data_IF_455294680771
#
_entry.id   IF_455294680771
#
_cell.length_a   1.000
_cell.length_b   1.000
_cell.length_c   1.000
_cell.angle_alpha   90.00
_cell.angle_beta   90.00
_cell.angle_gamma   90.00
#
_symmetry.space_group_name_H-M   'P 1'
#
loop_
_entity.id
_entity.type
_entity.pdbx_description
1 polymer ?
#
# COMPACT_ATOMS: atom_id res chain seq x y z
N UNK A 1 -4.76 17.04 22.15
CA UNK A 1 -5.34 15.95 20.74
C UNK A 1 -4.76 15.40 19.45
N UNK A 2 -3.52 16.23 18.76
CA UNK A 2 -2.84 16.03 17.76
C UNK A 2 -1.94 15.18 18.89
N UNK A 3 -1.44 15.84 19.97
CA UNK A 3 -0.84 15.26 20.62
C UNK A 3 -0.82 13.41 21.29
N UNK A 4 -1.78 13.34 21.50
CA UNK A 4 -2.07 11.69 21.47
C UNK A 4 -1.50 10.79 20.38
N UNK A 5 -2.30 11.47 19.10
CA UNK A 5 -2.23 10.61 18.17
C UNK A 5 -0.63 10.43 17.43
N UNK A 6 -0.05 11.73 17.77
CA UNK A 6 1.68 11.74 17.73
C UNK A 6 2.45 11.02 18.93
N UNK A 7 1.90 10.69 19.80
CA UNK A 7 2.74 9.44 20.97
C UNK A 7 2.07 8.57 20.78
N UNK A 8 0.90 8.29 19.69
CA UNK A 8 0.58 6.63 19.69
C UNK A 8 1.51 5.99 18.65
N UNK A 9 1.66 6.95 17.46
CA UNK A 9 2.87 7.39 16.43
C UNK A 9 3.76 6.95 16.46
N UNK A 10 4.86 7.66 17.94
CA UNK A 10 6.04 7.88 18.42
C UNK A 10 6.17 6.33 18.99
N UNK A 11 5.15 5.67 20.09
CA UNK A 11 5.13 4.32 20.91
C UNK A 11 5.19 3.90 19.26
N UNK A 12 4.63 3.32 18.68
CA UNK A 12 4.43 2.28 16.91
C UNK A 12 5.89 2.51 16.60
N UNK A 13 6.09 3.54 16.71
CA UNK A 13 7.57 3.61 15.78
C UNK A 13 8.71 3.17 16.72
N UNK A 14 8.64 3.49 17.82
CA UNK A 14 9.79 2.97 18.51
C UNK A 14 9.83 1.52 18.93
N UNK A 15 8.52 1.09 19.14
CA UNK A 15 8.46 -0.57 18.97
C UNK A 15 8.60 -1.03 17.51
N UNK A 16 8.32 -0.47 16.39
CA UNK A 16 8.59 -0.95 15.00
C UNK A 16 10.45 -0.93 15.19
N UNK A 17 11.06 0.16 15.55
CA UNK A 17 12.37 0.39 15.34
C UNK A 17 13.26 -0.63 16.07
N UNK A 18 12.67 -0.81 17.70
CA UNK A 18 13.10 -1.89 18.64
C UNK A 18 13.30 -3.08 17.51
N UNK A 19 12.25 -3.50 17.76
CA UNK A 19 11.89 -4.66 16.32
C UNK A 19 12.89 -5.02 15.31
N UNK A 20 13.12 -4.13 14.88
CA UNK A 20 13.57 -4.25 13.60
C UNK A 20 15.00 -4.52 14.03
N UNK A 21 15.37 -3.65 14.96
CA UNK A 21 17.31 -3.59 15.41
C UNK A 21 17.53 -4.79 16.04
N UNK A 22 16.29 -5.52 17.16
CA UNK A 22 16.46 -6.85 17.43
C UNK A 22 16.31 -7.95 16.42
N UNK A 23 15.52 -7.63 15.34
CA UNK A 23 15.82 -8.66 14.28
C UNK A 23 17.11 -8.89 13.47
N UNK A 24 17.76 -7.27 13.26
CA UNK A 24 18.91 -7.77 12.55
C UNK A 24 19.96 -8.18 13.49
N UNK A 25 19.99 -7.82 15.25
CA UNK A 25 21.23 -8.29 15.64
C UNK A 25 20.88 -9.83 16.24
N UNK A 26 19.73 -10.44 16.08
CA UNK A 26 19.40 -12.17 16.20
C UNK A 26 20.07 -12.87 15.03
N UNK A 27 19.04 -12.20 13.88
CA UNK A 27 19.54 -12.70 12.64
C UNK A 27 20.37 -12.57 11.69
N UNK A 28 21.17 -11.10 11.69
CA UNK A 28 22.06 -10.70 11.05
C UNK A 28 23.51 -11.37 11.59
N UNK A 29 23.37 -10.53 12.47
CA UNK A 29 24.78 -11.14 13.30
C UNK A 29 24.59 -12.94 14.10
N UNK A 30 25.09 -13.89 13.32
CA UNK A 30 25.33 -15.16 14.12
C UNK A 30 26.20 -14.87 14.65
N UNK A 31 26.76 -15.75 15.97
CA UNK A 31 27.54 -15.58 16.91
C UNK A 31 28.47 -16.88 16.39
N UNK A 32 28.96 -16.99 15.05
CA UNK A 32 29.94 -18.11 15.11
C UNK A 32 30.34 -18.08 13.44
N UNK A 33 30.12 -17.24 13.30
CA UNK A 33 31.22 -17.25 11.52
C UNK A 33 32.35 -17.44 11.61
N UNK A 34 33.08 -16.89 12.50
CA UNK A 34 34.97 -17.10 12.69
C UNK A 34 35.31 -18.33 13.21
N UNK A 35 34.69 -19.37 13.67
CA UNK A 35 34.89 -20.89 14.12
C UNK A 35 34.89 -22.32 12.58
N UNK A 36 34.56 -21.49 11.25
CA UNK A 36 34.30 -22.69 11.05
C UNK A 36 35.46 -22.29 9.63
N UNK A 37 36.17 -21.18 9.28
CA UNK A 37 37.49 -20.70 8.92
C UNK A 37 38.76 -21.55 8.81
N UNK A 38 38.85 -21.49 10.22
CA UNK A 38 40.39 -21.86 10.81
C UNK A 38 39.90 -23.92 10.73
N UNK A 39 38.98 -24.40 10.11
CA UNK A 39 38.77 -26.02 10.18
C UNK A 39 38.84 -26.18 8.68
N UNK A 40 38.59 -25.97 7.60
CA UNK A 40 38.71 -26.16 6.22
C UNK A 40 40.59 -25.98 5.66
N UNK A 41 41.47 -25.32 5.80
CA UNK A 41 42.39 -25.16 5.83
C UNK A 41 43.33 -26.75 5.76
N UNK A 42 42.93 -27.33 6.76
CA UNK A 42 44.03 -28.44 6.67
C UNK A 42 43.41 -29.71 5.98
N UNK A 43 42.90 -29.93 5.32
CA UNK A 43 42.19 -31.18 4.70
C UNK A 43 41.23 -31.01 3.27
N UNK A 44 42.24 -31.05 2.27
CA UNK A 44 41.73 -32.34 0.84
C UNK A 44 42.55 -31.95 0.12
N UNK A 45 43.37 -33.42 0.13
CA UNK A 45 44.25 -33.80 -0.83
C UNK A 45 43.50 -34.32 -2.04
N UNK A 46 44.03 -33.83 -3.08
CA UNK A 46 43.18 -34.37 -4.31
C UNK A 46 42.39 -35.70 -4.32
N UNK A 47 40.98 -35.29 -5.24
CA UNK A 47 40.49 -36.69 -5.79
C UNK A 47 39.83 -36.33 -7.39
N UNK A 48 40.01 -36.80 -8.32
CA UNK A 48 39.79 -36.44 -9.75
C UNK A 48 38.38 -37.35 -9.91
N UNK A 49 37.10 -36.44 -9.60
CA UNK A 49 36.21 -36.99 -9.38
C UNK A 49 35.09 -35.41 -9.81
N UNK A 50 35.83 -34.56 -10.83
CA UNK A 50 34.62 -32.87 -10.91
C UNK A 50 33.28 -33.64 -11.60
N UNK A 51 32.81 -33.46 -11.04
CA UNK A 51 31.06 -33.03 -12.02
C UNK A 51 31.45 -32.12 -11.97
N UNK A 52 30.75 -31.27 -13.08
CA UNK A 52 30.66 -29.77 -14.00
C UNK A 52 29.59 -29.02 -12.86
N UNK A 53 30.41 -28.39 -12.67
CA UNK A 53 29.30 -27.17 -12.02
C UNK A 53 27.55 -27.18 -13.06
N UNK A 54 27.07 -27.17 -12.05
CA UNK A 54 24.83 -26.97 -12.92
C UNK A 54 25.08 -25.67 -12.96
N UNK A 55 25.23 -25.49 -14.65
CA UNK A 55 25.26 -23.96 -15.16
C UNK A 55 24.22 -23.35 -14.70
N UNK A 56 23.98 -22.22 -13.20
CA UNK A 56 22.86 -22.04 -12.87
C UNK A 56 22.28 -20.80 -13.64
N UNK A 57 21.62 -20.73 -14.35
CA UNK A 57 21.17 -19.92 -15.42
C UNK A 57 19.93 -18.79 -14.59
N UNK A 58 20.42 -17.22 -15.20
CA UNK A 58 20.02 -16.24 -14.30
C UNK A 58 18.72 -15.89 -15.37
N UNK A 59 17.22 -16.21 -14.89
CA UNK A 59 16.23 -16.12 -15.02
C UNK A 59 16.00 -14.09 -16.13
N UNK A 60 15.64 -13.94 -17.39
CA UNK A 60 15.29 -12.33 -17.19
C UNK A 60 14.34 -11.82 -15.72
N UNK A 61 14.64 -10.46 -16.17
CA UNK A 61 13.97 -9.48 -15.59
C UNK A 61 12.42 -9.53 -16.09
N UNK A 62 12.26 -9.58 -17.12
CA UNK A 62 10.42 -9.69 -17.78
C UNK A 62 9.91 -10.88 -17.56
N UNK A 63 10.70 -12.02 -17.55
CA UNK A 63 9.92 -13.23 -17.21
C UNK A 63 9.43 -13.26 -15.42
N UNK A 64 10.84 -13.31 -14.50
CA UNK A 64 11.15 -12.84 -13.33
C UNK A 64 9.62 -11.68 -12.92
N UNK A 65 9.32 -10.91 -13.71
CA UNK A 65 8.35 -9.44 -13.63
C UNK A 65 7.24 -10.26 -13.52
N UNK A 66 7.13 -10.97 -14.69
CA UNK A 66 5.43 -12.04 -15.16
C UNK A 66 5.07 -12.79 -13.99
N UNK A 67 5.64 -13.75 -13.83
CA UNK A 67 5.50 -14.12 -12.12
C UNK A 67 5.27 -13.68 -10.90
N UNK A 68 6.14 -12.36 -10.98
CA UNK A 68 5.76 -11.39 -9.29
C UNK A 68 4.32 -10.43 -10.15
N UNK A 69 3.75 -10.58 -11.06
CA UNK A 69 2.76 -9.81 -11.17
C UNK A 69 1.90 -9.91 -10.67
N UNK A 70 0.78 -10.20 -9.80
CA UNK A 70 -0.04 -10.47 -9.06
C UNK A 70 0.49 -9.76 -8.07
N UNK A 71 1.80 -10.06 -7.28
CA UNK A 71 1.90 -9.42 -5.83
C UNK A 71 2.44 -7.84 -5.99
N UNK A 72 2.72 -7.78 -7.26
CA UNK A 72 3.49 -6.31 -7.76
C UNK A 72 2.20 -5.71 -8.11
N UNK A 73 0.85 -6.15 -8.38
CA UNK A 73 -0.63 -5.35 -8.39
C UNK A 73 -1.19 -5.15 -7.51
N UNK A 74 -0.86 -6.22 -6.75
CA UNK A 74 -2.00 -5.97 -5.37
C UNK A 74 -1.21 -4.35 -4.65
N UNK A 75 -0.83 -3.91 -4.51
CA UNK A 75 0.28 -2.50 -4.11
C UNK A 75 -0.88 -1.61 -4.62
N UNK A 76 -1.00 -1.33 -6.17
CA UNK A 76 -1.79 -0.22 -7.00
C UNK A 76 -3.04 -0.39 -6.51
N UNK A 77 -3.87 -1.34 -6.31
CA UNK A 77 -4.77 -1.95 -6.14
C UNK A 77 -5.57 -1.56 -5.14
N UNK A 78 -4.55 -1.66 -3.99
CA UNK A 78 -5.02 -1.29 -2.56
C UNK A 78 -4.50 0.40 -2.45
N UNK A 79 -3.82 0.58 -3.21
CA UNK A 79 -3.26 2.36 -2.72
C UNK A 79 -4.28 3.57 -3.51
N UNK A 80 -4.89 2.47 -4.52
CA UNK A 80 -5.57 3.74 -5.69
C UNK A 80 -6.58 3.84 -4.76
N UNK A 81 -6.99 2.90 -4.09
CA UNK A 81 -8.27 3.58 -3.31
C UNK A 81 -8.31 3.79 -1.97
N UNK A 82 -7.54 3.15 -1.39
CA UNK A 82 -6.90 4.16 0.29
C UNK A 82 -6.28 5.46 -0.18
N UNK A 83 -5.18 5.65 -1.41
CA UNK A 83 -4.98 7.21 -0.84
C UNK A 83 -5.75 8.20 -1.91
N UNK A 84 -6.72 7.79 -2.94
CA UNK A 84 -7.89 8.67 -3.45
C UNK A 84 -8.47 8.42 -2.32
N UNK A 85 -9.36 7.67 -1.35
CA UNK A 85 -10.72 8.25 -0.84
C UNK A 85 -10.10 8.38 0.62
N UNK A 86 -9.15 7.90 1.53
CA UNK A 86 -8.94 8.32 2.72
C UNK A 86 -7.22 9.54 2.58
N UNK A 87 -7.82 10.58 3.59
CA UNK A 87 -8.93 11.43 4.58
C UNK A 87 -9.74 11.63 3.64
N UNK A 88 -9.30 12.57 2.52
CA UNK A 88 -9.71 13.75 2.07
C UNK A 88 -11.61 13.41 1.51
N UNK A 89 -12.07 12.28 1.06
CA UNK A 89 -13.21 11.55 1.06
C UNK A 89 -13.73 11.11 1.96
N UNK A 90 -12.99 9.79 2.58
CA UNK A 90 -13.68 9.11 3.76
C UNK A 90 -12.79 9.55 4.99
N UNK A 91 -13.10 9.83 6.04
CA UNK A 91 -14.35 10.55 6.41
C UNK A 91 -15.05 12.08 5.66
N UNK A 92 -13.77 12.87 5.59
CA UNK A 92 -14.02 14.21 5.82
C UNK A 92 -15.46 14.67 5.00
N UNK A 93 -15.61 13.83 3.72
CA UNK A 93 -16.56 14.87 2.76
C UNK A 93 -17.69 14.62 3.37
N UNK A 94 -17.93 13.28 3.77
CA UNK A 94 -19.55 12.97 3.94
C UNK A 94 -19.69 12.70 5.80
N UNK A 95 -18.99 12.80 6.72
CA UNK A 95 -19.02 13.98 8.27
C UNK A 95 -18.58 14.70 8.39
N UNK A 96 -18.99 15.23 9.74
CA UNK A 96 -18.55 16.79 10.18
C UNK A 96 -17.08 16.22 11.25
N UNK A 97 -16.46 17.16 10.78
CA UNK A 97 -14.99 17.07 11.79
C UNK A 97 -14.80 16.38 12.75
N UNK A 98 -15.73 16.66 14.02
CA UNK A 98 -15.60 16.27 15.22
C UNK A 98 -15.68 14.40 15.08
N UNK A 99 -16.73 14.02 14.21
CA UNK A 99 -16.85 12.70 14.13
C UNK A 99 -15.81 11.39 13.20
N UNK A 100 -15.19 12.40 12.86
CA UNK A 100 -13.99 12.02 12.12
C UNK A 100 -12.39 11.90 12.55
N UNK A 101 -12.69 12.22 13.51
CA UNK A 101 -11.58 12.05 14.56
C UNK A 101 -11.11 10.97 15.60
N UNK A 102 -12.87 10.66 15.99
CA UNK A 102 -12.56 8.98 16.24
C UNK A 102 -12.30 8.00 15.39
N UNK A 103 -12.53 7.96 14.03
CA UNK A 103 -12.49 7.33 12.78
C UNK A 103 -10.90 7.12 12.73
N UNK A 104 -10.29 8.29 12.60
CA UNK A 104 -9.10 8.13 12.49
C UNK A 104 -7.79 7.73 13.43
N UNK A 105 -8.66 7.98 14.48
CA UNK A 105 -7.23 7.07 15.77
C UNK A 105 -7.56 5.49 15.47
N UNK A 106 -8.73 4.78 15.32
CA UNK A 106 -9.29 3.59 14.99
C UNK A 106 -8.11 3.35 13.86
N UNK A 107 -8.14 4.54 13.02
CA UNK A 107 -7.48 3.66 11.35
C UNK A 107 -6.14 3.51 11.83
N UNK A 108 -5.35 4.57 12.80
CA UNK A 108 -3.82 4.27 13.03
C UNK A 108 -3.51 2.86 13.42
N UNK A 109 -4.85 2.76 14.27
CA UNK A 109 -4.49 1.00 14.87
C UNK A 109 -4.41 0.04 13.80
N UNK A 110 -5.42 -0.02 13.06
CA UNK A 110 -5.86 -1.04 12.09
C UNK A 110 -4.52 -1.00 11.00
N UNK A 111 -4.34 -0.14 10.78
CA UNK A 111 -3.39 0.47 9.50
C UNK A 111 -2.27 -0.81 9.66
N UNK A 112 -1.99 -1.55 11.03
CA UNK A 112 -0.51 -2.25 11.02
C UNK A 112 -1.19 -3.90 11.15
N UNK A 113 -2.48 -4.06 11.18
CA UNK A 113 -2.56 -5.62 11.33
C UNK A 113 -2.51 -6.45 9.90
N UNK A 114 -2.24 -6.27 9.17
CA UNK A 114 -1.64 -6.66 7.78
C UNK A 114 -0.57 -7.35 7.83
N UNK A 115 0.61 -6.19 8.44
CA UNK A 115 1.95 -6.89 8.65
C UNK A 115 2.18 -7.77 9.91
N UNK A 116 1.45 -7.42 10.61
CA UNK A 116 1.51 -8.31 12.42
C UNK A 116 0.83 -9.65 12.29
N UNK A 117 0.02 -9.54 11.10
CA UNK A 117 -0.72 -11.34 10.59
C UNK A 117 -0.07 -11.71 10.01
N UNK A 118 0.73 -11.62 8.68
CA UNK A 118 2.00 -12.00 7.99
C UNK A 118 3.06 -12.29 8.91
N UNK A 119 3.75 -11.48 9.90
CA UNK A 119 4.43 -11.71 10.64
C UNK A 119 4.63 -12.74 11.32
N UNK A 120 2.79 -13.48 12.24
CA UNK A 120 2.13 -14.16 12.83
C UNK A 120 2.65 -16.26 11.83
N UNK A 121 1.89 -15.56 10.38
CA UNK A 121 2.02 -16.56 9.55
C UNK A 121 3.36 -16.60 9.28
N UNK A 122 4.23 -16.37 8.86
CA UNK A 122 5.61 -16.79 8.79
C UNK A 122 6.31 -17.42 9.83
N UNK A 123 6.07 -17.23 10.89
CA UNK A 123 6.24 -17.63 12.55
C UNK A 123 5.73 -19.33 12.24
N UNK A 124 4.85 -19.37 11.77
CA UNK A 124 3.75 -20.34 12.01
C UNK A 124 5.09 -21.27 10.69
N UNK A 125 5.40 -21.12 10.17
CA UNK A 125 5.66 -22.02 8.67
C UNK A 125 4.72 -21.31 7.49
N UNK A 126 3.28 -20.48 7.47
CA UNK A 126 2.49 -21.15 6.86
C UNK A 126 2.54 -20.08 5.38
N UNK A 127 3.75 -18.86 5.89
CA UNK A 127 3.75 -18.02 4.76
C UNK A 127 4.91 -18.16 3.82
N UNK A 128 6.01 -19.65 4.46
CA UNK A 128 7.31 -19.14 3.99
C UNK A 128 7.32 -19.64 2.21
N UNK A 129 6.31 -19.65 1.34
CA UNK A 129 6.09 -19.70 -0.23
C UNK A 129 5.23 -18.55 -0.53
N UNK A 130 5.19 -18.08 -1.89
CA UNK A 130 4.07 -17.32 -2.46
C UNK A 130 3.16 -18.68 -3.27
N UNK A 131 1.61 -19.00 -2.43
CA UNK A 131 1.19 -19.69 -3.17
C UNK A 131 0.04 -19.07 -3.93
N UNK A 132 -0.89 -19.97 -4.65
CA UNK A 132 -1.80 -19.52 -5.41
C UNK A 132 -3.17 -19.42 -4.53
N UNK A 133 -3.27 -19.23 -2.67
CA UNK A 133 -3.90 -19.32 -2.31
C UNK A 133 -4.26 -17.60 -2.13
N UNK A 134 -2.78 -16.91 -1.91
CA UNK A 134 -2.80 -15.85 -1.65
C UNK A 134 -3.64 -14.72 -3.13
N UNK A 135 -3.31 -15.53 -4.13
CA UNK A 135 -4.29 -15.14 -5.23
C UNK A 135 -5.87 -14.80 -4.97
N UNK A 136 -6.36 -15.68 -4.40
CA UNK A 136 -7.75 -15.63 -3.33
C UNK A 136 -8.11 -14.02 -3.12
N UNK A 137 -6.89 -13.39 -2.52
CA UNK A 137 -7.19 -12.15 -1.70
C UNK A 137 -7.96 -11.08 -2.60
N UNK A 138 -7.64 -11.09 -4.31
CA UNK A 138 -8.22 -10.35 -5.04
C UNK A 138 -9.65 -10.20 -4.83
N UNK A 139 -10.24 -11.66 -4.37
CA UNK A 139 -11.92 -11.40 -4.28
C UNK A 139 -11.95 -10.10 -3.04
N UNK A 140 -11.00 -9.74 -2.39
CA UNK A 140 -11.29 -8.32 -1.56
C UNK A 140 -11.12 -7.03 -2.05
N UNK A 141 -11.08 -7.31 -3.34
CA UNK A 141 -11.15 -6.20 -4.08
C UNK A 141 -12.10 -5.87 -4.68
N UNK A 142 -13.22 -6.37 -4.62
CA UNK A 142 -14.38 -6.62 -5.30
C UNK A 142 -15.35 -5.38 -4.01
N UNK A 143 -15.62 -6.04 -2.65
CA UNK A 143 -16.16 -5.40 -1.93
C UNK A 143 -15.41 -3.62 -1.02
N UNK A 144 -14.57 -3.46 -1.72
CA UNK A 144 -13.71 -2.38 -1.55
C UNK A 144 -13.84 -1.51 -2.63
N UNK A 145 -14.31 -1.82 -4.15
CA UNK A 145 -14.45 -1.41 -4.82
C UNK A 145 -15.81 -0.55 -4.91
N UNK A 146 -17.02 -1.29 -4.65
CA UNK A 146 -18.24 -1.51 -4.20
C UNK A 146 -18.08 0.44 -3.56
N UNK A 147 -17.56 0.05 -2.15
CA UNK A 147 -16.91 1.04 -0.90
C UNK A 147 -16.53 2.24 -1.88
N UNK A 148 -16.12 1.94 -3.04
CA UNK A 148 -15.43 3.70 -3.34
C UNK A 148 -16.66 4.15 -4.73
N UNK A 149 -17.18 3.17 -5.21
CA UNK A 149 -18.62 3.38 -6.20
C UNK A 149 -19.38 4.55 -5.44
N UNK A 150 -19.80 4.06 -4.22
CA UNK A 150 -20.73 4.25 -3.37
C UNK A 150 -20.68 5.61 -2.67
N UNK A 151 -19.17 5.55 -2.46
CA UNK A 151 -18.78 6.99 -1.69
C UNK A 151 -18.61 7.88 -2.93
N UNK A 152 -18.64 8.25 -4.06
CA UNK A 152 -18.49 8.54 -5.08
C UNK A 152 -19.82 8.68 -5.56
N UNK A 153 -20.81 7.92 -5.52
CA UNK A 153 -22.41 8.30 -5.78
C UNK A 153 -22.95 9.02 -4.68
N UNK A 154 -22.65 8.90 -3.24
CA UNK A 154 -23.18 9.76 -2.36
C UNK A 154 -22.51 11.14 -2.21
N UNK A 155 -21.40 11.51 -2.69
CA UNK A 155 -20.92 12.92 -2.86
C UNK A 155 -21.63 13.45 -4.50
N UNK A 156 -22.04 12.54 -5.64
CA UNK A 156 -22.71 12.79 -6.68
C UNK A 156 -24.05 13.10 -7.01
N UNK A 157 -24.80 12.11 -6.52
CA UNK A 157 -25.35 11.50 -6.53
C UNK A 157 -26.75 12.04 -5.61
N UNK A 158 -28.02 11.73 -6.08
CA UNK A 158 -29.17 12.11 -5.34
C UNK A 158 -30.03 10.62 -4.99
N UNK A 159 -29.12 9.38 -5.34
CA UNK A 159 -29.19 7.85 -4.77
C UNK A 159 -29.50 8.53 -3.66
N UNK A 160 -31.37 7.32 -3.51
CA UNK A 160 -31.40 7.25 -1.94
C UNK A 160 -30.64 6.65 -1.12
N UNK A 161 -30.04 5.36 -1.77
CA UNK A 161 -29.05 4.18 -1.22
C UNK A 161 -27.54 4.99 -0.84
N UNK A 162 -27.40 6.05 -1.34
CA UNK A 162 -26.01 6.41 -1.50
C UNK A 162 -26.31 7.66 -0.51
N UNK A 163 -27.51 8.45 -0.66
CA UNK A 163 -27.18 9.57 0.06
C UNK A 163 -27.54 9.25 1.72
N UNK A 164 -28.23 7.86 2.03
CA UNK A 164 -27.96 7.59 3.38
C UNK A 164 -26.83 7.18 3.97
N UNK A 165 -25.23 7.55 3.34
CA UNK A 165 -24.33 7.30 3.50
C UNK A 165 -24.14 8.78 4.42
N UNK A 166 -24.41 9.88 3.85
CA UNK A 166 -24.02 11.73 4.61
C UNK A 166 -24.49 11.52 5.79
N UNK A 167 -23.57 12.07 6.42
CA UNK A 167 -23.47 12.38 7.99
C UNK A 167 -23.96 10.97 8.86
N UNK A 168 -24.14 9.75 8.20
CA UNK A 168 -24.16 8.87 8.94
C UNK A 168 -22.81 8.35 9.61
N UNK A 169 -22.69 8.25 11.08
CA UNK A 169 -21.39 8.19 11.22
C UNK A 169 -21.44 6.65 11.52
N UNK A 170 -22.00 5.53 11.58
CA UNK A 170 -21.64 3.98 11.67
C UNK A 170 -21.01 3.33 10.19
N UNK A 171 -22.18 3.96 9.43
CA UNK A 171 -21.62 3.61 8.13
C UNK A 171 -20.13 4.00 7.33
N UNK A 172 -20.16 5.41 7.79
CA UNK A 172 -18.57 5.87 6.87
C UNK A 172 -17.60 5.27 7.70
N UNK A 173 -17.81 5.25 8.96
CA UNK A 173 -16.84 3.85 10.10
C UNK A 173 -16.48 2.68 9.18
N UNK A 174 -17.54 2.62 9.32
CA UNK A 174 -17.28 0.87 8.57
C UNK A 174 -16.62 0.97 7.64
N UNK A 175 -17.21 1.83 6.37
CA UNK A 175 -16.21 2.20 5.11
C UNK A 175 -15.13 1.92 5.27
N UNK A 176 -14.93 3.06 6.11
CA UNK A 176 -13.41 3.96 5.70
C UNK A 176 -12.59 2.61 7.12
N UNK A 177 -13.01 1.80 7.66
CA UNK A 177 -12.09 0.68 8.35
C UNK A 177 -11.97 -0.33 7.92
N UNK A 178 -12.94 -0.79 6.69
CA UNK A 178 -12.98 -2.20 5.77
C UNK A 178 -11.83 -1.18 4.71
N UNK A 179 -11.70 -0.17 4.12
CA UNK A 179 -10.67 -0.06 3.04
C UNK A 179 -9.35 0.09 3.58
N UNK A 180 -9.21 0.25 4.76
CA UNK A 180 -7.67 1.00 5.92
C UNK A 180 -7.22 -0.48 6.02
N UNK A 181 -8.23 -1.49 6.70
CA UNK A 181 -7.91 -3.13 6.65
C UNK A 181 -7.47 -3.65 5.36
N UNK A 182 -8.54 -3.63 4.85
CA UNK A 182 -7.78 -4.20 2.92
C UNK A 182 -6.40 -3.71 2.02
N UNK A 183 -6.48 -2.35 2.68
CA UNK A 183 -4.94 -1.91 2.57
C UNK A 183 -3.73 -2.07 3.02
N UNK A 184 -4.19 -2.28 4.25
CA UNK A 184 -3.27 -3.08 5.35
C UNK A 184 -2.92 -4.58 5.12
N UNK A 185 -3.18 -5.40 4.81
CA UNK A 185 -3.31 -6.80 4.10
C UNK A 185 -2.52 -6.82 2.60
N UNK A 186 -2.50 -5.81 1.89
CA UNK A 186 -2.56 -5.69 0.12
C UNK A 186 -1.10 -5.09 0.37
N UNK A 187 -0.66 -4.37 1.05
CA UNK A 187 0.26 -3.56 1.21
C UNK A 187 1.50 -4.68 1.72
N UNK A 188 0.77 -5.39 3.13
CA UNK A 188 1.93 -5.96 3.62
C UNK A 188 2.08 -7.49 2.48
N UNK A 189 1.22 -8.17 1.80
CA UNK A 189 1.05 -8.93 0.95
C UNK A 189 2.28 -8.77 -0.45
N UNK A 190 2.36 -7.18 -0.84
CA UNK A 190 2.48 -7.13 -1.90
C UNK A 190 4.53 -6.90 -1.56
N UNK A 191 4.80 -6.12 -0.45
CA UNK A 191 5.80 -6.24 0.26
C UNK A 191 6.91 -7.44 0.24
N UNK A 192 6.08 -8.32 1.03
CA UNK A 192 6.40 -10.08 1.50
C UNK A 192 6.37 -10.98 0.55
N UNK A 193 5.23 -10.63 -0.62
CA UNK A 193 4.66 -11.54 -1.55
C UNK A 193 6.23 -11.45 -2.66
N UNK A 194 6.63 -10.25 -3.29
CA UNK A 194 7.61 -10.17 -4.61
C UNK A 194 8.81 -10.49 -3.77
N UNK A 195 9.26 -10.34 -3.09
CA UNK A 195 10.54 -11.06 -2.40
C UNK A 195 10.67 -12.71 -2.44
N UNK A 196 9.35 -13.00 -2.06
CA UNK A 196 8.90 -14.95 -1.77
C UNK A 196 9.15 -15.26 -3.30
N UNK A 197 8.22 -14.66 -4.28
CA UNK A 197 8.13 -14.77 -5.03
C UNK A 197 9.52 -15.54 -6.32
N UNK A 198 10.58 -14.28 -6.30
CA UNK A 198 11.94 -14.12 -6.87
C UNK A 198 12.80 -15.22 -6.03
N UNK A 199 12.55 -15.08 -5.07
CA UNK A 199 12.99 -16.46 -4.40
C UNK A 199 12.75 -17.98 -4.08
N UNK A 200 11.75 -18.16 -4.48
CA UNK A 200 10.72 -19.72 -4.81
C UNK A 200 10.01 -19.82 -5.98
N UNK A 201 9.95 -19.15 -6.66
CA UNK A 201 9.22 -19.47 -7.59
C UNK A 201 10.25 -20.53 -8.49
N UNK A 202 11.05 -20.10 -8.82
CA UNK A 202 12.49 -20.92 -9.48
C UNK A 202 12.79 -22.42 -8.72
N UNK A 203 12.06 -22.68 -7.77
CA UNK A 203 12.74 -23.67 -6.65
C UNK A 203 12.43 -24.96 -7.23
N UNK A 204 13.34 -26.03 -7.48
CA UNK A 204 13.18 -27.20 -8.43
C UNK A 204 13.26 -27.00 -10.11
N UNK A 205 14.37 -25.78 -10.05
CA UNK A 205 14.91 -25.48 -11.70
C UNK A 205 15.92 -24.71 -11.39
N UNK A 206 17.01 -24.96 -12.28
CA UNK A 206 18.40 -24.49 -12.32
C UNK A 206 18.50 -22.99 -12.34
N UNK A 207 17.28 -22.41 -12.34
CA UNK A 207 17.12 -20.96 -12.23
C UNK A 207 17.08 -20.07 -11.32
N UNK A 208 17.70 -18.94 -11.09
CA UNK A 208 17.50 -17.88 -10.30
C UNK A 208 16.62 -16.80 -10.23
N UNK A 209 15.94 -16.39 -10.20
CA UNK A 209 15.43 -15.12 -10.51
C UNK A 209 15.52 -13.79 -9.95
N UNK A 210 15.57 -12.49 -10.92
CA UNK A 210 16.23 -11.47 -11.16
C UNK A 210 15.81 -10.70 -9.50
N UNK A 211 17.04 -10.70 -8.66
CA UNK A 211 16.42 -9.72 -7.63
C UNK A 211 16.00 -8.24 -7.72
N UNK A 212 16.65 -7.85 -9.01
CA UNK A 212 16.22 -6.28 -9.01
C UNK A 212 14.97 -5.96 -9.21
N UNK A 213 13.88 -7.14 -9.63
CA UNK A 213 12.48 -6.51 -9.46
C UNK A 213 11.69 -6.66 -7.92
N UNK A 214 12.63 -7.09 -7.29
CA UNK A 214 12.63 -6.40 -5.63
C UNK A 214 12.17 -4.76 -5.61
N UNK A 215 13.62 -4.21 -5.64
CA UNK A 215 13.87 -2.99 -6.30
C UNK A 215 13.08 -1.93 -6.83
N UNK A 216 12.70 -2.27 -7.97
CA UNK A 216 11.31 -1.60 -8.85
C UNK A 216 10.01 -1.90 -8.27
N UNK A 217 9.85 -2.91 -7.44
CA UNK A 217 8.31 -3.00 -6.97
C UNK A 217 8.36 -1.73 -5.47
N UNK A 218 9.52 -1.54 -5.24
CA UNK A 218 9.58 -0.17 -4.23
C UNK A 218 9.87 1.12 -4.62
N UNK A 219 10.52 0.94 -5.83
CA UNK A 219 10.33 2.38 -6.74
C UNK A 219 8.85 2.52 -7.23
N UNK A 220 8.16 1.18 -7.75
CA UNK A 220 7.15 2.01 -8.51
C UNK A 220 5.72 1.54 -7.26
N UNK A 221 6.24 1.42 -5.43
CA UNK A 221 5.20 1.64 -5.20
C UNK A 221 5.22 3.37 -4.06
N UNK A 222 6.56 3.98 -4.40
CA UNK A 222 6.24 5.10 -4.06
C UNK A 222 5.39 5.71 -5.26
N UNK A 223 6.20 5.48 -6.58
CA UNK A 223 5.58 6.41 -7.60
C UNK A 223 3.91 6.24 -7.58
N UNK A 224 3.16 5.04 -7.26
CA UNK A 224 2.34 4.98 -7.15
C UNK A 224 1.64 5.44 -6.36
N UNK A 225 1.90 5.97 -5.33
CA UNK A 225 1.86 6.85 -4.09
C UNK A 225 1.31 7.61 -4.03
N UNK A 226 2.56 8.45 -4.76
CA UNK A 226 2.58 9.87 -5.19
C UNK A 226 1.73 10.23 -6.23
N UNK A 227 1.35 9.73 -6.91
CA UNK A 227 0.39 9.83 -8.44
C UNK A 227 -1.02 9.85 -7.49
N UNK A 228 -1.03 8.64 -7.43
CA UNK A 228 -2.82 8.45 -6.41
C UNK A 228 -2.75 9.87 -5.15
N UNK A 229 -1.97 10.14 -4.64
CA UNK A 229 -2.13 11.13 -3.38
C UNK A 229 -2.89 12.32 -4.22
N UNK A 230 -1.61 12.97 -5.40
CA UNK A 230 -1.84 13.81 -6.37
C UNK A 230 -3.23 14.34 -6.34
N UNK A 231 -3.83 13.01 -7.45
CA UNK A 231 -5.00 12.94 -7.92
C UNK A 231 -6.26 13.52 -6.97
N UNK A 232 -5.62 12.64 -5.91
CA UNK A 232 -6.88 12.58 -4.41
C UNK A 232 -7.19 14.13 -4.32
N UNK A 233 -5.68 14.64 -3.99
CA UNK A 233 -5.73 16.48 -4.24
C UNK A 233 -6.83 17.45 -4.94
N UNK A 234 -6.61 16.81 -6.29
CA UNK A 234 -7.23 17.73 -7.51
C UNK A 234 -8.41 17.28 -7.22
N UNK A 235 -8.99 15.86 -7.08
CA UNK A 235 -10.06 15.72 -7.09
C UNK A 235 -10.97 16.33 -6.15
N UNK A 236 -9.97 16.41 -4.56
CA UNK A 236 -10.75 16.95 -3.19
C UNK A 236 -11.15 18.69 -3.78
N UNK A 237 -10.03 19.18 -4.19
CA UNK A 237 -10.26 20.63 -4.39
C UNK A 237 -11.43 20.88 -5.77
N UNK A 238 -11.13 20.27 -6.35
CA UNK A 238 -12.62 20.51 -7.64
C UNK A 238 -13.65 20.27 -6.80
N UNK A 239 -13.97 18.68 -6.25
CA UNK A 239 -15.69 19.04 -5.49
C UNK A 239 -15.62 19.94 -4.96
N UNK A 240 -14.53 20.39 -3.73
CA UNK A 240 -15.27 21.45 -3.09
C UNK A 240 -15.16 23.27 -3.47
N UNK A 241 -14.60 23.50 -4.83
CA UNK A 241 -15.15 24.49 -5.65
C UNK A 241 -16.56 24.49 -5.96
N UNK A 242 -16.92 23.06 -6.74
CA UNK A 242 -17.63 22.98 -7.12
C UNK A 242 -19.25 23.37 -6.25
N UNK A 243 -18.79 22.63 -4.94
CA UNK A 243 -19.99 22.90 -3.91
C UNK A 243 -20.48 21.53 -3.26
N UNK A 244 -20.33 20.24 -4.05
CA UNK A 244 -19.86 19.08 -3.54
C UNK A 244 -18.88 18.31 -2.01
N UNK A 245 -19.80 19.84 -1.21
CA UNK A 245 -19.11 19.24 0.68
C UNK A 245 -20.46 19.41 1.31
N UNK A 246 -20.15 19.00 2.43
CA UNK A 246 -21.09 19.11 3.67
C UNK A 246 -20.90 20.55 3.64
N UNK A 247 -22.70 21.33 4.20
CA UNK A 247 -23.94 20.23 4.80
C UNK A 247 -24.64 20.30 3.36
N UNK A 248 -24.03 21.17 2.11
CA UNK A 248 -25.58 20.84 1.25
C UNK A 248 -24.47 20.80 -0.22
N UNK A 249 -24.64 19.19 -0.66
CA UNK A 249 -23.97 18.32 -1.66
C UNK A 249 -24.84 18.87 -3.29
N UNK A 250 -24.59 19.93 -3.26
CA UNK A 250 -25.56 20.89 -4.40
C UNK A 250 -24.11 21.60 -5.29
N UNK A 251 -24.13 21.48 -6.70
CA UNK A 251 -23.21 22.31 -7.55
C UNK A 251 -23.66 23.83 -7.34
N UNK A 252 -22.67 24.04 -7.65
CA UNK A 252 -22.67 25.93 -7.37
C UNK A 252 -23.15 26.48 -9.11
N UNK A 253 -22.85 25.72 -10.18
CA UNK A 253 -23.30 25.99 -11.32
C UNK A 253 -23.95 24.74 -12.14
N UNK A 254 -25.01 24.73 -12.52
CA UNK A 254 -25.56 23.30 -12.96
C UNK A 254 -25.10 23.70 -14.69
N UNK A 255 -24.25 22.26 -15.05
CA UNK A 255 -24.04 21.39 -16.28
C UNK A 255 -24.46 20.37 -16.54
N UNK A 256 -24.41 20.17 -17.82
CA UNK A 256 -24.82 18.95 -17.97
C UNK A 256 -23.94 17.56 -18.04
N UNK A 257 -24.55 16.46 -17.56
CA UNK A 257 -23.76 15.32 -16.90
C UNK A 257 -22.43 14.81 -18.03
N UNK A 258 -22.30 15.10 -19.07
CA UNK A 258 -21.15 15.16 -20.08
C UNK A 258 -20.19 15.34 -19.67
N UNK A 259 -20.40 17.25 -19.45
CA UNK A 259 -19.55 18.22 -19.44
C UNK A 259 -19.25 18.09 -17.75
N UNK A 260 -19.99 18.00 -16.78
CA UNK A 260 -19.82 18.15 -15.29
C UNK A 260 -18.08 16.38 -15.13
N UNK A 261 -18.53 15.73 -16.08
CA UNK A 261 -17.90 14.70 -15.92
C UNK A 261 -16.39 14.56 -16.01
N UNK A 262 -16.22 15.87 -17.48
CA UNK A 262 -15.18 16.18 -18.29
C UNK A 262 -14.50 17.35 -17.48
N UNK A 263 -15.46 18.11 -16.69
CA UNK A 263 -14.71 18.57 -16.09
C UNK A 263 -13.88 18.40 -14.83
N UNK A 264 -14.82 17.54 -14.24
CA UNK A 264 -14.00 17.05 -12.97
C UNK A 264 -12.52 16.09 -13.73
N UNK A 265 -12.75 15.10 -14.40
CA UNK A 265 -11.75 14.98 -15.26
C UNK A 265 -10.30 15.88 -15.92
N UNK A 266 -11.08 16.76 -16.50
CA UNK A 266 -9.47 17.61 -16.71
C UNK A 266 -9.49 18.55 -15.30
N UNK A 267 -10.15 18.92 -14.47
CA UNK A 267 -9.34 19.92 -13.58
C UNK A 267 -8.90 19.05 -12.23
N UNK A 268 -9.43 17.65 -12.10
CA UNK A 268 -8.95 17.02 -11.45
C UNK A 268 -7.46 17.04 -11.73
N UNK A 269 -6.75 16.14 -12.69
CA UNK A 269 -5.63 16.21 -13.06
C UNK A 269 -4.45 17.40 -13.40
N UNK A 270 -5.66 18.44 -14.07
CA UNK A 270 -4.61 19.97 -13.74
C UNK A 270 -4.60 20.15 -12.84
N UNK A 271 -5.02 20.42 -11.61
CA UNK A 271 -4.73 20.53 -10.48
C UNK A 271 -3.78 19.93 -10.29
N UNK A 272 -4.18 18.24 -9.79
CA UNK A 272 -3.14 17.24 -9.44
C UNK A 272 -1.65 17.63 -9.99
N UNK A 273 -1.27 18.38 -11.46
CA UNK A 273 -0.28 18.67 -12.06
C UNK A 273 0.41 19.73 -11.66
N UNK A 274 -0.46 21.12 -11.98
CA UNK A 274 0.07 21.81 -10.49
C UNK A 274 0.45 22.35 -9.06
N UNK A 275 -0.28 21.12 -8.38
CA UNK A 275 0.38 20.71 -7.30
C UNK A 275 1.34 19.86 -7.07
N UNK A 276 1.84 19.09 -7.37
CA UNK A 276 3.04 18.62 -8.45
C UNK A 276 4.23 19.40 -8.43
N UNK A 277 3.91 20.54 -9.27
CA UNK A 277 5.17 21.32 -9.89
C UNK A 277 5.45 22.24 -8.91
N UNK A 278 4.45 22.85 -8.27
CA UNK A 278 4.56 23.27 -6.67
C UNK A 278 5.62 22.84 -5.85
N UNK A 279 5.21 21.36 -5.46
CA UNK A 279 5.93 20.94 -4.57
C UNK A 279 7.35 21.11 -4.96
N UNK A 280 7.37 20.62 -6.24
CA UNK A 280 8.95 20.72 -6.82
C UNK A 280 10.03 21.90 -6.86
N UNK A 281 8.83 23.28 -6.73
CA UNK A 281 9.42 24.51 -6.79
C UNK A 281 9.35 25.21 -5.23
N UNK A 282 8.77 24.31 -4.65
CA UNK A 282 8.63 24.75 -3.04
C UNK A 282 10.20 24.72 -2.78
N UNK A 283 11.03 25.69 -1.66
CA UNK A 283 12.07 26.25 -1.47
C UNK A 283 11.91 25.75 0.29
N UNK A 284 12.31 24.59 0.59
CA UNK A 284 12.08 24.28 2.24
C UNK A 284 12.67 25.43 2.79
N UNK A 285 12.87 25.82 2.80
CA UNK A 285 13.42 27.46 3.54
C UNK A 285 12.95 28.64 3.64
N UNK A 286 11.43 28.25 2.95
CA UNK A 286 10.32 29.30 2.85
C UNK A 286 9.68 28.76 4.03
N UNK A 287 9.98 27.58 4.90
CA UNK A 287 8.43 26.63 5.79
C UNK A 287 9.33 26.13 7.26
N UNK A 288 10.89 26.27 7.44
CA UNK A 288 11.44 26.47 8.21
C UNK A 288 11.59 27.38 8.99
#
# INVERSE_FOLDING_TARGET
MIKIQCWLSVVLTTLAVGSWAYFINTYWNPPSVDKEKNKIEDSETSSPGAQNPTNVEFVTFSETFMECLSPILMFPAGSIVKDFLFPGVLPYALLNRDKCHIINKVVTLLYGIGPMSLFIFEKAGAFDKWSSFYNGFWVTTVPVSLISIYTLMAIHTRIPSAAKIRNSKPIVTTMTLTTIVYYSFFYALSFAGVPKVVHTAFNGTTKIGDKTVITFNVICTMLYRFIFSKIAVGYNHTRVNLGYHLPKFRPNHRMSKSNLAWYFIRNTFRRAGHDTIEDFRMNIKDYL
#
